data_IF_161802903492
#
_entry.id   IF_161802903492
#
_cell.length_a   1.000
_cell.length_b   1.000
_cell.length_c   1.000
_cell.angle_alpha   90.00
_cell.angle_beta   90.00
_cell.angle_gamma   90.00
#
_symmetry.space_group_name_H-M   'P 1'
#
loop_
_entity.id
_entity.type
_entity.pdbx_description
1 polymer ?
#
# COMPACT_ATOMS: atom_id res chain seq x y z
N UNK A 1 -29.72 16.10 -21.19
CA UNK A 1 -28.92 15.20 -22.43
C UNK A 1 -27.89 15.77 -23.19
N UNK A 2 -26.85 16.22 -22.58
CA UNK A 2 -25.67 17.22 -22.77
C UNK A 2 -24.23 16.28 -22.20
N UNK A 3 -24.81 15.52 -21.22
CA UNK A 3 -23.27 14.49 -20.62
C UNK A 3 -22.81 13.47 -21.69
N UNK A 4 -24.04 13.10 -22.64
CA UNK A 4 -23.15 11.91 -22.75
C UNK A 4 -22.18 12.43 -24.31
N UNK A 5 -22.70 13.41 -25.47
CA UNK A 5 -21.76 13.65 -26.21
C UNK A 5 -20.65 14.20 -26.04
N UNK A 6 -20.19 14.84 -24.86
CA UNK A 6 -19.48 15.18 -24.01
C UNK A 6 -18.44 14.07 -23.76
N UNK A 7 -18.94 13.21 -23.28
CA UNK A 7 -17.92 12.10 -22.58
C UNK A 7 -16.96 11.63 -23.85
N UNK A 8 -18.39 11.41 -24.87
CA UNK A 8 -17.79 10.31 -25.99
C UNK A 8 -16.81 11.68 -27.14
N UNK A 9 -16.62 13.04 -26.95
CA UNK A 9 -15.56 14.18 -27.46
C UNK A 9 -14.91 13.91 -26.79
N UNK A 10 -14.56 13.82 -25.88
CA UNK A 10 -13.15 13.84 -24.67
C UNK A 10 -12.46 11.93 -24.80
N UNK A 11 -13.39 11.07 -25.37
CA UNK A 11 -12.99 9.97 -25.31
C UNK A 11 -12.09 9.81 -26.70
N UNK A 12 -12.52 10.52 -28.18
CA UNK A 12 -11.87 10.64 -29.31
C UNK A 12 -10.48 11.44 -29.23
N UNK A 13 -10.31 12.10 -28.17
CA UNK A 13 -9.40 13.10 -27.56
C UNK A 13 -8.15 12.92 -27.09
N UNK A 14 -8.89 11.92 -25.66
CA UNK A 14 -8.16 10.98 -24.91
C UNK A 14 -8.60 9.73 -24.93
N UNK A 15 -8.61 9.02 -25.80
CA UNK A 15 -9.03 7.57 -25.51
C UNK A 15 -8.45 6.55 -24.09
N UNK A 16 -9.93 6.07 -23.36
CA UNK A 16 -9.28 5.40 -22.33
C UNK A 16 -8.52 4.23 -22.87
N UNK A 17 -7.53 4.22 -22.75
CA UNK A 17 -6.59 3.05 -22.61
C UNK A 17 -6.05 2.36 -21.42
N UNK A 18 -5.31 1.36 -21.84
CA UNK A 18 -5.00 0.54 -21.06
C UNK A 18 -3.70 1.26 -20.06
N UNK A 19 -3.31 1.26 -18.95
CA UNK A 19 -2.15 1.63 -17.95
C UNK A 19 -1.21 0.70 -17.99
N UNK A 20 -1.36 -0.61 -18.16
CA UNK A 20 -0.61 -1.82 -18.89
C UNK A 20 0.20 -1.86 -20.18
N UNK A 21 -1.08 -2.39 -20.85
CA UNK A 21 -0.81 -2.57 -22.33
C UNK A 21 -0.85 -1.16 -23.67
N UNK A 22 -1.45 -0.54 -23.17
CA UNK A 22 -2.31 0.71 -24.05
C UNK A 22 -2.85 0.55 -25.02
N UNK A 23 -3.45 -0.68 -24.87
CA UNK A 23 -4.72 -0.80 -25.57
C UNK A 23 -6.20 -0.25 -25.09
N UNK A 24 -6.64 0.06 -26.42
CA UNK A 24 -7.91 0.75 -26.41
C UNK A 24 -8.90 -0.26 -25.61
N UNK A 25 -9.68 0.77 -24.57
CA UNK A 25 -11.08 0.00 -23.49
C UNK A 25 -11.77 0.52 -23.84
N UNK A 26 -12.86 0.08 -24.51
CA UNK A 26 -14.31 0.48 -24.82
C UNK A 26 -15.64 0.74 -23.48
N UNK A 27 -14.80 0.01 -22.46
CA UNK A 27 -15.53 0.35 -21.10
C UNK A 27 -15.10 -0.07 -20.45
N UNK A 28 -13.55 1.26 -20.20
CA UNK A 28 -12.89 1.31 -19.02
C UNK A 28 -12.97 1.31 -17.57
N UNK A 29 -14.13 1.73 -17.11
CA UNK A 29 -14.58 2.27 -16.12
C UNK A 29 -13.46 3.20 -14.97
N UNK A 30 -13.46 3.01 -14.10
CA UNK A 30 -12.63 4.00 -12.96
C UNK A 30 -10.99 3.22 -13.22
N UNK A 31 -10.54 1.74 -13.38
CA UNK A 31 -9.32 1.36 -13.38
C UNK A 31 -9.06 1.68 -14.67
N UNK A 32 -9.16 1.47 -15.89
CA UNK A 32 -8.22 1.57 -17.05
C UNK A 32 -7.12 0.85 -17.22
N UNK A 33 -7.34 -0.57 -16.51
CA UNK A 33 -6.91 -1.61 -16.97
C UNK A 33 -7.64 -2.57 -17.54
N UNK A 34 -7.31 -3.41 -18.68
CA UNK A 34 -7.56 -4.36 -19.52
C UNK A 34 -7.74 -5.48 -18.82
N UNK A 35 -8.85 -6.57 -19.36
CA UNK A 35 -9.17 -7.82 -18.36
C UNK A 35 -8.42 -8.90 -18.67
N UNK A 36 -7.46 -9.10 -19.88
CA UNK A 36 -6.05 -9.08 -20.01
C UNK A 36 -5.12 -8.86 -18.93
N UNK A 37 -4.83 -7.86 -19.08
CA UNK A 37 -3.93 -7.27 -17.89
C UNK A 37 -4.37 -7.25 -16.68
N UNK A 38 -5.35 -7.15 -16.15
CA UNK A 38 -5.79 -7.65 -15.15
C UNK A 38 -5.54 -8.84 -14.15
N UNK A 39 -5.71 -10.16 -15.15
CA UNK A 39 -5.39 -11.66 -14.94
C UNK A 39 -3.69 -11.56 -14.70
N UNK A 40 -2.90 -10.51 -15.48
CA UNK A 40 -1.43 -10.72 -15.24
C UNK A 40 -0.93 -9.98 -14.11
N UNK A 41 -2.14 -9.49 -12.85
CA UNK A 41 -1.81 -8.88 -11.71
C UNK A 41 -2.52 -9.52 -10.85
N UNK A 42 -1.77 -10.96 -10.16
CA UNK A 42 -2.23 -12.14 -9.25
C UNK A 42 -2.43 -11.75 -8.02
N UNK A 43 -3.90 -11.49 -7.89
CA UNK A 43 -4.33 -11.06 -6.22
C UNK A 43 -3.56 -11.81 -5.22
N UNK A 44 -2.98 -11.73 -3.72
CA UNK A 44 -2.16 -12.44 -2.86
C UNK A 44 -3.45 -13.39 -1.87
N UNK A 45 -4.11 -14.57 -2.60
CA UNK A 45 -5.16 -14.98 -1.57
C UNK A 45 -4.77 -15.77 -0.32
N UNK A 46 -5.83 -16.50 0.46
CA UNK A 46 -5.64 -17.56 1.52
C UNK A 46 -5.20 -18.94 0.40
N UNK A 47 -4.37 -19.77 1.23
CA UNK A 47 -4.14 -19.28 2.91
C UNK A 47 -2.86 -18.28 2.97
N UNK A 48 -2.79 -17.56 3.87
CA UNK A 48 -1.84 -16.63 4.33
C UNK A 48 -1.36 -16.33 6.17
N UNK A 49 -0.29 -15.71 6.12
CA UNK A 49 -0.07 -15.67 7.83
C UNK A 49 -1.08 -14.93 8.11
N UNK A 50 -1.24 -15.31 9.25
CA UNK A 50 -2.50 -14.60 10.27
C UNK A 50 -1.73 -13.31 10.37
N UNK A 51 -0.51 -12.96 10.62
CA UNK A 51 -0.20 -11.60 11.05
C UNK A 51 0.61 -10.91 9.46
N UNK A 52 1.32 -11.40 8.80
CA UNK A 52 2.21 -10.53 7.91
C UNK A 52 1.19 -10.62 6.75
N UNK A 53 0.79 -11.52 6.58
CA UNK A 53 0.27 -12.16 5.07
C UNK A 53 1.02 -12.68 4.03
N UNK A 54 1.97 -13.36 4.51
CA UNK A 54 2.41 -14.16 3.55
C UNK A 54 1.65 -15.25 2.99
N UNK A 55 1.47 -15.39 1.74
CA UNK A 55 1.01 -16.46 1.13
C UNK A 55 1.52 -18.20 1.52
N UNK A 56 0.91 -19.15 2.00
CA UNK A 56 1.40 -20.37 2.06
C UNK A 56 1.19 -21.16 0.52
N UNK A 57 1.75 -21.73 0.29
CA UNK A 57 1.51 -22.97 -0.99
C UNK A 57 0.76 -23.95 -0.54
N UNK A 58 0.18 -24.75 -1.52
CA UNK A 58 -0.94 -25.68 -1.07
C UNK A 58 -2.71 -25.48 -0.34
N UNK A 59 -3.23 -26.24 -0.05
CA UNK A 59 -4.26 -26.32 0.68
C UNK A 59 -4.21 -26.02 2.32
N UNK A 60 -4.98 -24.90 2.87
CA UNK A 60 -4.93 -25.39 4.47
C UNK A 60 -5.72 -24.06 5.09
N UNK A 61 -5.60 -23.70 5.88
CA UNK A 61 -6.31 -22.43 6.51
C UNK A 61 -5.30 -21.47 6.73
N UNK A 62 -5.25 -20.50 7.30
CA UNK A 62 -4.81 -19.51 7.72
C UNK A 62 -3.86 -19.67 8.80
N UNK A 63 -2.70 -19.55 8.89
CA UNK A 63 -2.13 -19.91 10.55
C UNK A 63 -0.40 -18.56 10.60
N UNK A 64 -0.14 -18.79 11.42
CA UNK A 64 1.26 -18.08 11.72
C UNK A 64 2.49 -18.81 10.79
N UNK A 65 3.24 -17.72 10.00
CA UNK A 65 4.47 -18.52 9.41
C UNK A 65 5.73 -18.11 10.11
N UNK A 66 6.35 -19.26 10.22
CA UNK A 66 8.00 -19.56 11.08
C UNK A 66 8.51 -17.87 11.03
N UNK A 67 8.53 -16.91 10.68
CA UNK A 67 9.04 -15.73 10.67
C UNK A 67 8.32 -14.70 11.77
N UNK A 68 6.80 -15.15 11.89
CA UNK A 68 6.02 -14.46 12.79
C UNK A 68 5.98 -15.01 14.02
N UNK A 69 6.00 -16.82 14.65
CA UNK A 69 6.15 -17.18 15.16
C UNK A 69 7.57 -17.30 16.07
N UNK A 70 8.92 -17.06 15.27
CA UNK A 70 9.89 -16.20 15.79
C UNK A 70 9.91 -15.31 16.66
N UNK A 71 9.36 -13.98 15.59
CA UNK A 71 9.69 -12.85 16.15
C UNK A 71 8.12 -12.22 15.98
N UNK A 72 7.40 -11.85 16.91
CA UNK A 72 6.21 -11.19 16.23
C UNK A 72 6.54 -10.04 16.03
N UNK A 73 5.95 -9.09 14.78
CA UNK A 73 6.18 -8.32 14.54
C UNK A 73 5.39 -7.21 15.33
N UNK A 74 5.78 -5.91 15.46
CA UNK A 74 4.89 -4.36 16.10
C UNK A 74 3.73 -4.37 15.77
N UNK A 75 3.35 -4.74 14.21
CA UNK A 75 2.29 -4.69 13.75
C UNK A 75 0.96 -5.72 14.24
N UNK A 76 0.03 -5.62 14.22
CA UNK A 76 -1.16 -6.55 14.50
C UNK A 76 -1.58 -7.42 13.22
N UNK A 77 -1.36 -6.78 11.72
CA UNK A 77 -1.97 -7.53 11.09
C UNK A 77 -0.72 -6.72 9.72
N UNK A 78 -1.33 -7.53 8.17
CA UNK A 78 -0.73 -7.11 7.31
C UNK A 78 -1.29 -7.77 5.94
N UNK A 79 -1.24 -7.01 5.05
CA UNK A 79 -2.26 -8.05 3.70
C UNK A 79 -1.70 -6.93 3.11
N UNK A 80 -1.34 -7.12 1.68
CA UNK A 80 -1.15 -6.57 0.00
C UNK A 80 -2.21 -7.45 -0.61
N UNK A 81 -2.72 -6.44 -1.73
CA UNK A 81 -3.18 -7.01 -2.76
C UNK A 81 -3.08 -7.29 -3.65
N UNK A 82 -1.92 -7.50 -3.97
CA UNK A 82 -1.00 -8.51 -5.28
C UNK A 82 0.54 -8.54 -4.89
N UNK A 83 0.50 -9.74 -5.61
CA UNK A 83 1.89 -10.74 -5.83
C UNK A 83 2.71 -8.93 -6.67
N UNK A 84 3.86 -8.83 -6.05
CA UNK A 84 5.31 -7.82 -6.84
C UNK A 84 5.55 -8.07 -7.95
N UNK A 85 5.09 -8.59 -9.09
CA UNK A 85 5.72 -9.38 -10.09
C UNK A 85 4.88 -8.95 -11.10
N UNK A 86 5.79 -8.93 -12.24
CA UNK A 86 4.82 -8.73 -13.96
C UNK A 86 4.06 -7.38 -13.92
N UNK A 87 3.10 -7.37 -14.52
CA UNK A 87 2.36 -5.58 -14.81
C UNK A 87 1.51 -5.14 -13.65
N UNK A 88 2.08 -5.62 -12.18
CA UNK A 88 1.68 -4.95 -10.85
C UNK A 88 3.07 -4.10 -10.76
N UNK A 89 4.27 -5.01 -10.69
CA UNK A 89 5.35 -4.11 -10.55
C UNK A 89 5.79 -3.00 -11.00
N UNK A 90 5.25 -3.32 -12.78
CA UNK A 90 5.51 -2.59 -13.84
C UNK A 90 4.83 -1.35 -13.84
N UNK A 91 3.64 -1.14 -12.94
CA UNK A 91 2.57 -0.07 -12.68
C UNK A 91 3.40 0.76 -11.57
N UNK A 92 3.66 -0.31 -10.10
CA UNK A 92 4.28 0.21 -9.25
C UNK A 92 5.50 1.12 -9.39
N UNK A 93 6.19 0.57 -10.43
CA UNK A 93 7.33 1.32 -10.81
C UNK A 93 7.16 2.31 -11.53
N UNK A 94 6.51 2.40 -12.53
CA UNK A 94 5.98 3.73 -13.17
C UNK A 94 5.46 4.66 -12.25
N UNK A 95 5.13 4.28 -11.34
CA UNK A 95 4.51 5.00 -10.39
C UNK A 95 5.17 6.05 -9.50
N UNK A 96 6.25 4.93 -8.70
CA UNK A 96 7.49 5.59 -8.20
C UNK A 96 8.54 6.21 -8.42
N UNK A 97 8.90 6.07 -10.75
CA UNK A 97 10.20 6.39 -10.75
C UNK A 97 9.87 7.08 -12.31
N UNK A 98 8.60 7.27 -12.49
CA UNK A 98 8.20 7.64 -14.00
C UNK A 98 6.98 8.72 -13.84
N UNK A 99 7.44 9.62 -12.37
CA UNK A 99 5.96 10.68 -12.26
C UNK A 99 4.72 10.44 -12.66
N UNK A 100 4.34 8.96 -13.15
CA UNK A 100 2.96 8.82 -13.26
C UNK A 100 1.84 8.59 -12.27
N UNK A 101 1.74 9.96 -11.76
CA UNK A 101 0.77 10.28 -10.24
C UNK A 101 -0.64 9.80 -10.55
N UNK A 102 -0.53 9.94 -11.52
CA UNK A 102 -2.39 9.69 -11.96
C UNK A 102 -2.52 7.99 -11.56
N UNK A 103 -1.32 6.99 -11.81
CA UNK A 103 -1.54 5.49 -11.72
C UNK A 103 -2.13 5.73 -10.07
N UNK A 104 -1.76 6.08 -8.78
CA UNK A 104 -2.75 6.82 -7.58
C UNK A 104 -3.96 5.67 -7.72
N UNK A 105 -4.71 6.32 -8.62
CA UNK A 105 -6.55 5.84 -8.37
C UNK A 105 -6.71 4.59 -8.58
N UNK A 106 -6.10 3.70 -10.05
CA UNK A 106 -6.07 2.55 -10.16
C UNK A 106 -5.55 1.59 -9.32
N UNK A 107 -4.28 2.17 -8.77
CA UNK A 107 -3.95 0.86 -7.82
C UNK A 107 -4.37 1.11 -6.35
N UNK A 108 -4.82 2.61 -6.03
CA UNK A 108 -5.79 2.23 -4.86
C UNK A 108 -7.13 1.35 -4.94
N UNK A 109 -7.64 1.83 -5.70
CA UNK A 109 -8.71 1.20 -6.30
C UNK A 109 -9.03 -0.41 -6.02
N UNK A 110 -7.80 -1.06 -6.93
CA UNK A 110 -7.69 -2.16 -6.76
C UNK A 110 -6.87 -2.69 -5.43
N UNK A 111 -6.78 -2.24 -4.70
CA UNK A 111 -6.55 -2.49 -3.31
C UNK A 111 -7.95 -2.29 -2.42
N UNK A 112 -8.31 -1.02 -2.53
CA UNK A 112 -9.56 -1.55 -2.10
C UNK A 112 -10.72 -2.44 -2.49
N UNK A 113 -10.88 -3.03 -3.55
CA UNK A 113 -11.19 -3.88 -3.96
C UNK A 113 -11.20 -5.10 -3.58
N UNK A 114 -9.69 -5.43 -3.96
CA UNK A 114 -9.39 -6.79 -3.35
C UNK A 114 -8.83 -6.96 -1.37
N UNK A 115 -8.90 -6.10 -1.04
CA UNK A 115 -8.64 -6.00 0.63
C UNK A 115 -9.88 -4.98 1.64
N UNK A 116 -11.25 -5.36 1.04
CA UNK A 116 -12.21 -4.17 1.41
C UNK A 116 -12.97 -4.93 2.94
N UNK A 117 -13.05 -5.98 2.82
CA UNK A 117 -13.36 -7.35 3.84
C UNK A 117 -12.62 -6.92 4.81
N UNK A 118 -11.36 -7.31 4.56
CA UNK A 118 -10.23 -7.36 5.39
C UNK A 118 -10.06 -6.10 6.05
N UNK A 119 -9.82 -4.69 5.70
CA UNK A 119 -9.91 -3.47 5.92
C UNK A 119 -10.78 -2.97 7.11
N UNK A 120 -12.52 -3.81 6.66
CA UNK A 120 -13.74 -3.45 7.68
C UNK A 120 -13.64 -4.56 8.43
N UNK A 121 -13.01 -5.45 8.70
CA UNK A 121 -12.93 -6.27 10.10
C UNK A 121 -11.89 -5.94 10.87
N UNK A 122 -11.01 -5.08 10.66
CA UNK A 122 -9.91 -4.30 11.64
C UNK A 122 -10.65 -3.29 11.77
N UNK A 123 -11.67 -2.47 11.17
CA UNK A 123 -12.66 -0.88 12.13
C UNK A 123 -11.32 -0.06 12.38
N UNK A 124 -10.74 0.33 10.93
CA UNK A 124 -9.76 1.40 11.77
C UNK A 124 -10.01 2.39 11.77
N UNK A 125 -10.42 3.99 12.75
CA UNK A 125 -10.72 4.79 13.27
C UNK A 125 -9.84 5.82 11.86
N UNK A 126 -8.61 5.53 11.44
CA UNK A 126 -7.52 6.70 11.13
C UNK A 126 -6.70 5.50 9.99
N UNK A 127 -6.36 5.98 9.14
CA UNK A 127 -5.51 5.97 8.09
C UNK A 127 -4.39 6.83 8.21
N UNK A 128 -3.26 6.16 8.31
CA UNK A 128 -1.77 6.85 7.92
C UNK A 128 -0.72 6.36 6.54
N UNK A 129 0.01 7.13 6.11
CA UNK A 129 0.43 7.00 4.98
C UNK A 129 1.61 6.69 5.84
N UNK A 130 2.91 5.72 5.41
CA UNK A 130 4.31 5.33 5.44
C UNK A 130 5.07 6.71 5.08
N UNK A 131 5.79 7.36 5.64
CA UNK A 131 6.32 9.10 5.73
C UNK A 131 7.52 8.61 4.80
N UNK A 132 7.91 9.37 3.94
CA UNK A 132 9.21 9.40 2.91
C UNK A 132 10.05 10.59 3.77
N UNK A 133 11.25 10.21 4.00
CA UNK A 133 12.28 11.05 4.24
C UNK A 133 12.54 12.32 3.12
N UNK A 134 12.70 13.58 3.73
CA UNK A 134 12.70 14.62 3.48
C UNK A 134 13.35 15.05 1.56
N UNK A 135 15.12 14.49 1.80
CA UNK A 135 15.67 14.25 0.68
C UNK A 135 15.03 13.14 -0.40
N UNK A 136 14.73 12.29 0.34
CA UNK A 136 13.38 11.46 -0.90
C UNK A 136 12.12 12.31 -1.53
N UNK A 137 11.78 12.43 -0.57
CA UNK A 137 10.57 13.63 -1.04
C UNK A 137 10.77 14.64 -2.03
N UNK A 138 11.51 15.44 -1.63
CA UNK A 138 12.62 16.50 -2.64
C UNK A 138 13.16 15.57 -3.90
N UNK A 139 13.60 14.33 -4.08
CA UNK A 139 14.02 14.09 -5.10
C UNK A 139 12.83 13.45 -6.54
N UNK A 140 11.78 12.83 -5.45
CA UNK A 140 10.75 12.07 -6.43
C UNK A 140 9.80 13.16 -6.13
N UNK A 141 9.44 14.40 -5.88
CA UNK A 141 7.63 15.09 -5.89
C UNK A 141 6.81 15.01 -5.23
N UNK A 142 7.09 13.56 -4.52
CA UNK A 142 5.48 12.93 -3.99
C UNK A 142 5.54 11.96 -3.23
N UNK A 143 5.21 11.51 -2.46
CA UNK A 143 4.63 10.60 -1.34
C UNK A 143 3.91 9.14 -1.78
N UNK A 144 4.17 8.39 -2.47
CA UNK A 144 3.40 7.43 -2.79
C UNK A 144 2.18 6.86 -1.83
N UNK A 145 2.55 6.69 -0.61
CA UNK A 145 1.67 6.11 0.74
C UNK A 145 0.32 7.27 0.58
N UNK A 146 1.34 8.53 0.73
CA UNK A 146 0.13 9.70 0.59
C UNK A 146 -1.19 9.63 -0.36
N UNK A 147 -0.52 9.58 -1.48
CA UNK A 147 -1.16 9.61 -2.58
C UNK A 147 -2.13 8.24 -2.75
N UNK A 148 -1.45 7.47 -2.42
CA UNK A 148 -2.72 6.43 -2.28
C UNK A 148 -4.00 6.49 -1.08
N UNK A 149 -2.97 6.55 -0.16
CA UNK A 149 -4.39 7.14 0.94
C UNK A 149 -5.02 8.15 0.93
N UNK A 150 -4.98 9.05 0.00
CA UNK A 150 -5.79 10.19 0.02
C UNK A 150 -7.09 9.43 -0.96
N UNK A 151 -7.36 8.16 -1.73
CA UNK A 151 -8.43 7.43 -2.46
C UNK A 151 -8.56 6.95 -1.38
N UNK A 152 -7.95 5.69 -0.67
CA UNK A 152 -8.39 5.18 0.49
C UNK A 152 -9.67 5.62 0.80
N UNK A 153 -8.91 6.80 2.04
CA UNK A 153 -9.85 7.66 2.71
C UNK A 153 -11.28 8.08 1.88
N UNK A 154 -11.47 8.39 0.81
CA UNK A 154 -12.40 9.36 0.33
C UNK A 154 -13.28 7.39 0.17
N UNK A 155 -12.63 6.68 -0.87
CA UNK A 155 -13.23 5.45 -0.81
C UNK A 155 -14.02 4.39 0.70
N UNK A 156 -12.96 4.60 1.76
CA UNK A 156 -13.59 3.98 3.08
C UNK A 156 -14.03 4.69 4.18
N UNK A 157 -14.08 5.84 3.53
CA UNK A 157 -14.79 6.87 4.56
C UNK A 157 -14.06 7.22 5.92
N UNK A 158 -12.72 6.78 5.53
CA UNK A 158 -11.84 6.93 6.79
C UNK A 158 -10.97 7.92 6.92
N UNK A 159 -10.80 8.99 8.03
CA UNK A 159 -9.77 10.10 8.17
C UNK A 159 -8.48 9.53 7.49
N UNK A 160 -8.06 10.96 6.51
CA UNK A 160 -6.87 10.74 6.87
C UNK A 160 -6.02 11.19 7.82
N UNK A 161 -4.63 10.73 8.64
CA UNK A 161 -3.59 11.70 9.28
C UNK A 161 -2.19 11.46 8.21
N UNK A 162 -1.68 12.64 7.58
CA UNK A 162 -0.77 12.86 6.71
C UNK A 162 0.17 13.26 7.64
N UNK A 163 0.36 13.64 8.71
CA UNK A 163 1.30 14.44 9.48
C UNK A 163 2.20 13.87 10.75
N UNK A 164 1.22 13.32 11.30
CA UNK A 164 1.56 12.76 12.50
C UNK A 164 2.79 11.70 12.87
N UNK A 165 2.83 10.47 12.24
CA UNK A 165 4.26 9.46 11.69
C UNK A 165 5.05 10.96 11.00
N UNK A 166 6.59 10.63 11.26
CA UNK A 166 7.25 11.13 10.70
C UNK A 166 8.34 10.32 10.30
N UNK A 167 8.95 10.59 9.17
CA UNK A 167 10.37 10.23 9.40
C UNK A 167 11.40 10.60 9.56
N UNK A 168 12.18 10.49 10.32
CA UNK A 168 13.34 11.75 11.06
C UNK A 168 14.62 11.30 10.23
N UNK A 169 14.68 10.36 10.54
CA UNK A 169 16.49 9.72 9.89
C UNK A 169 16.29 9.46 8.27
N UNK A 170 17.35 9.90 7.96
CA UNK A 170 17.75 9.41 6.45
C UNK A 170 18.29 7.92 6.70
N UNK A 171 18.09 6.92 5.61
CA UNK A 171 18.01 5.38 5.40
C UNK A 171 18.87 5.04 4.31
N UNK A 172 19.49 4.70 3.71
CA UNK A 172 20.05 4.21 2.90
C UNK A 172 19.16 3.15 1.89
N UNK A 173 18.93 3.33 0.26
CA UNK A 173 17.95 2.72 -0.16
C UNK A 173 18.07 0.90 0.08
N UNK A 174 16.99 0.67 0.61
CA UNK A 174 16.95 -0.61 0.60
C UNK A 174 17.38 -2.20 -0.71
N UNK A 175 17.50 -1.56 -1.68
CA UNK A 175 17.40 -2.06 -2.64
C UNK A 175 18.44 -3.35 -2.88
N UNK A 176 19.64 -2.61 -2.37
CA UNK A 176 21.29 -3.08 -2.15
C UNK A 176 21.30 -3.36 -0.76
N UNK A 177 20.57 -3.35 -0.22
CA UNK A 177 20.68 -4.38 1.29
C UNK A 177 20.07 -5.69 1.67
N UNK A 178 20.89 -6.69 2.44
CA UNK A 178 20.62 -7.84 2.71
C UNK A 178 19.28 -7.72 3.73
N UNK A 179 18.89 -9.04 3.98
CA UNK A 179 17.15 -8.64 4.81
C UNK A 179 17.26 -8.54 6.34
N UNK A 180 18.97 -9.04 6.88
CA UNK A 180 19.05 -8.55 7.96
C UNK A 180 19.39 -7.25 8.08
N UNK A 181 20.06 -6.07 7.38
CA UNK A 181 20.53 -5.07 7.37
C UNK A 181 19.71 -4.04 6.91
N UNK A 182 18.22 -4.58 6.51
CA UNK A 182 17.08 -3.54 6.14
C UNK A 182 16.30 -3.87 7.22
N UNK A 183 16.50 -4.23 8.68
CA UNK A 183 15.88 -4.05 10.05
C UNK A 183 17.00 -2.97 10.55
N UNK A 184 18.15 -3.52 10.27
CA UNK A 184 18.42 -2.43 11.69
C UNK A 184 18.44 -1.14 10.97
N UNK A 185 18.60 -1.00 9.19
CA UNK A 185 18.85 0.62 8.61
C UNK A 185 17.55 1.30 8.85
N UNK A 186 16.17 0.77 9.19
CA UNK A 186 15.37 1.65 9.49
C UNK A 186 15.02 2.12 10.78
N UNK A 187 16.08 1.34 11.81
CA UNK A 187 15.67 1.18 13.40
C UNK A 187 15.68 3.02 13.59
N UNK A 188 14.75 3.46 14.79
CA UNK A 188 14.65 5.22 14.72
C UNK A 188 14.74 5.90 13.81
N UNK A 189 14.19 5.53 12.75
CA UNK A 189 13.81 6.32 11.57
C UNK A 189 12.76 7.37 11.84
N UNK A 190 11.50 6.58 12.48
CA UNK A 190 10.29 7.11 12.48
C UNK A 190 9.96 7.92 14.43
N UNK A 191 9.19 8.40 14.22
CA UNK A 191 9.05 9.20 15.32
C UNK A 191 7.47 9.60 15.20
N UNK A 192 6.27 9.93 16.31
CA UNK A 192 5.19 10.37 16.62
C UNK A 192 5.10 11.97 16.71
N UNK A 193 4.53 12.83 15.91
CA UNK A 193 4.67 14.15 16.50
C UNK A 193 3.65 14.70 17.91
N UNK A 194 2.16 13.57 17.68
CA UNK A 194 1.19 14.00 18.71
C UNK A 194 0.48 12.49 19.48
N UNK A 195 1.50 12.27 20.71
CA UNK A 195 1.29 10.76 20.85
C UNK A 195 -0.45 10.87 21.25
N UNK A 196 -0.99 11.78 22.22
CA UNK A 196 -2.12 11.52 22.32
C UNK A 196 -3.42 11.94 21.51
N UNK A 197 -3.13 11.96 20.33
CA UNK A 197 -4.36 11.94 19.38
C UNK A 197 -4.19 10.63 18.76
N UNK A 198 -3.58 9.26 19.06
CA UNK A 198 -3.43 7.96 18.99
C UNK A 198 -3.88 7.35 19.59
N UNK A 199 -4.09 7.72 21.27
CA UNK A 199 -4.18 6.53 22.22
C UNK A 199 -5.12 6.10 21.74
N UNK A 200 -5.53 4.49 22.02
CA UNK A 200 -6.66 3.69 22.16
C UNK A 200 -7.40 3.66 20.54
N UNK A 201 -6.75 4.23 19.29
CA UNK A 201 -6.92 4.35 17.71
C UNK A 201 -6.53 3.38 17.27
N UNK A 202 -7.39 2.54 16.66
CA UNK A 202 -7.24 1.39 15.49
C UNK A 202 -6.33 1.88 14.50
N UNK A 203 -5.12 2.14 13.47
CA UNK A 203 -4.98 2.60 12.65
C UNK A 203 -4.37 1.92 11.55
N UNK A 204 -4.75 1.90 10.04
CA UNK A 204 -4.67 1.60 9.06
C UNK A 204 -3.15 2.46 8.41
N UNK A 205 -1.91 1.57 8.05
CA UNK A 205 -0.73 2.05 7.80
C UNK A 205 -0.89 2.07 6.14
N UNK A 206 -0.76 2.53 5.64
CA UNK A 206 -0.62 2.45 3.98
C UNK A 206 0.81 2.71 3.24
N UNK A 207 1.67 1.89 2.85
CA UNK A 207 2.24 1.79 2.05
C UNK A 207 2.22 1.57 0.04
N UNK A 208 2.98 1.63 -0.01
CA UNK A 208 3.28 0.76 -1.82
C UNK A 208 3.64 -1.10 -2.00
N UNK A 209 4.43 -0.93 -1.53
CA UNK A 209 5.11 -2.49 -1.66
C UNK A 209 5.69 -3.08 -0.09
N UNK A 210 5.05 -3.88 0.35
CA UNK A 210 5.12 -4.88 1.31
C UNK A 210 6.67 -6.21 0.91
N UNK A 211 7.76 -5.56 1.29
CA UNK A 211 9.12 -6.62 0.92
C UNK A 211 9.33 -7.30 2.44
N UNK A 212 10.35 -6.95 3.04
CA UNK A 212 10.86 -7.88 4.20
C UNK A 212 10.00 -7.12 5.76
N UNK A 213 8.87 -6.02 4.96
CA UNK A 213 8.22 -5.48 6.06
C UNK A 213 8.66 -4.77 7.70
N UNK A 214 10.02 -4.40 7.39
CA UNK A 214 11.12 -3.99 7.89
C UNK A 214 10.60 -2.46 8.34
N UNK A 215 10.20 -1.48 7.26
CA UNK A 215 9.54 -0.32 7.36
C UNK A 215 8.39 -0.03 8.29
N UNK A 216 7.43 -0.97 7.80
CA UNK A 216 6.38 -1.30 8.95
C UNK A 216 6.11 -1.82 10.12
N UNK A 217 7.12 -2.87 10.13
CA UNK A 217 7.61 -2.94 11.85
C UNK A 217 8.33 -1.60 12.13
N UNK A 218 8.92 -0.79 12.02
CA UNK A 218 9.47 0.38 12.35
C UNK A 218 8.61 1.20 12.67
N UNK A 219 7.50 1.29 11.86
CA UNK A 219 5.96 2.25 11.95
C UNK A 219 5.40 1.86 13.19
N UNK A 220 4.95 0.19 12.92
CA UNK A 220 4.54 -0.16 14.04
C UNK A 220 4.35 -0.12 15.50
N UNK A 221 6.44 -0.48 15.82
CA UNK A 221 6.95 0.11 17.03
C UNK A 221 6.61 1.48 17.90
N UNK A 222 6.87 2.61 16.92
CA UNK A 222 6.61 3.75 17.02
C UNK A 222 5.02 4.33 17.54
N UNK A 223 4.28 3.71 16.52
CA UNK A 223 2.55 3.94 16.31
C UNK A 223 2.27 3.20 17.64
N UNK A 224 2.68 1.81 18.46
CA UNK A 224 2.15 1.34 19.47
C UNK A 224 2.94 2.07 21.06
N UNK A 225 4.09 2.38 20.54
CA UNK A 225 4.62 3.22 21.85
C UNK A 225 4.19 4.40 22.43
N UNK A 226 2.77 5.01 21.07
CA UNK A 226 2.21 6.22 21.02
C UNK A 226 0.87 5.74 21.76
N UNK A 227 0.40 4.62 21.81
CA UNK A 227 -0.89 4.28 22.67
C UNK A 227 -1.45 3.34 21.46
N UNK A 228 -1.30 3.08 20.42
CA UNK A 228 -2.16 2.90 19.15
C UNK A 228 -2.64 1.82 19.43
N UNK A 229 -3.74 1.09 20.01
CA UNK A 229 -4.31 -0.05 19.89
C UNK A 229 -4.13 -1.46 18.76
N UNK A 230 -4.67 -0.97 17.60
CA UNK A 230 -4.60 -1.90 16.33
C UNK A 230 -3.27 -1.29 15.43
N UNK A 231 -2.12 -1.67 15.06
CA UNK A 231 -1.98 -1.56 14.03
C UNK A 231 -2.26 -2.29 12.56
N UNK A 232 -3.06 -1.96 11.93
CA UNK A 232 -3.15 -3.05 10.40
C UNK A 232 -2.34 -2.13 9.39
N UNK A 233 -1.43 -2.72 8.38
CA UNK A 233 -0.96 -2.46 7.30
C UNK A 233 -1.57 -3.28 5.87
N UNK A 234 -1.69 -2.33 5.25
CA UNK A 234 -2.28 -2.48 3.73
C UNK A 234 -0.94 -1.86 2.91
N UNK A 235 -0.92 -2.75 1.65
CA UNK A 235 -0.17 -2.43 0.60
C UNK A 235 -0.81 -2.76 -0.50
N UNK A 236 -0.44 -2.00 -1.96
CA UNK A 236 -0.69 -2.45 -2.91
C UNK A 236 -0.14 -3.91 -3.18
N UNK A 237 1.17 -3.82 -3.25
CA UNK A 237 1.64 -5.67 -3.11
C UNK A 237 2.99 -5.84 -2.82
N UNK A 238 3.20 -7.27 -2.73
CA UNK A 238 4.26 -7.86 -1.72
C UNK A 238 4.73 -8.28 -2.51
N UNK A 239 6.59 -8.26 -2.03
CA UNK A 239 7.60 -9.44 -3.25
C UNK A 239 7.10 -10.65 -2.25
N UNK A 240 6.99 -11.55 -2.93
CA UNK A 240 7.43 -13.20 -2.76
C UNK A 240 8.58 -13.51 -2.68
N UNK A 241 9.46 -13.22 -1.91
CA UNK A 241 11.37 -13.80 -1.93
C UNK A 241 11.44 -14.59 -2.71
#
# INVERSE_FOLDING_TARGET
>A
MLKPFFAAALDVIFPPLCHVCRRFIPTAGELHICPECRELMPPIVAPLCTVCGIPFSGAGTDHLCGGCSTSHPSFDAARAALAYEGASRDLIHAFKYRNKTHLRRPLALLTTEILSEFIRSRRPDLIMPVPLHRKKLSSRGFNQAVLLGEILSQRLKIPLDRRNLRRIRWTEPQVNLAAHDRRTNVRGAFSIRESALLNGCRVLLVDDVLTTGSTAEECGRVLKAAGVDDVTVITVARALG
#
